data_IF_345892206446
#
_entry.id   IF_345892206446
#
_cell.length_a   1.000
_cell.length_b   1.000
_cell.length_c   1.000
_cell.angle_alpha   90.00
_cell.angle_beta   90.00
_cell.angle_gamma   90.00
#
_symmetry.space_group_name_H-M   'P 1'
#
loop_
_entity.id
_entity.type
_entity.pdbx_description
1 polymer ?
#
# COMPACT_ATOMS: atom_id res chain seq x y z
N UNK A 1 12.92 -53.39 -2.81
CA UNK A 1 12.34 -52.24 -2.48
C UNK A 1 12.46 -50.85 -3.86
N UNK A 2 11.46 -51.01 -3.94
CA UNK A 2 11.15 -49.71 -5.44
C UNK A 2 12.17 -48.18 -4.94
N UNK A 3 13.12 -48.18 -5.96
CA UNK A 3 13.68 -47.18 -5.93
C UNK A 3 12.99 -45.45 -5.98
N UNK A 4 12.46 -44.83 -5.20
CA UNK A 4 12.03 -43.34 -5.69
C UNK A 4 12.81 -42.08 -5.57
N UNK A 5 13.14 -41.78 -7.47
CA UNK A 5 13.57 -40.93 -7.57
C UNK A 5 13.51 -39.49 -7.60
N UNK A 6 14.07 -38.72 -6.78
CA UNK A 6 13.67 -37.68 -5.66
C UNK A 6 14.74 -36.36 -6.65
N UNK A 7 15.22 -36.05 -7.40
CA UNK A 7 16.34 -35.47 -7.73
C UNK A 7 15.84 -34.42 -8.76
N UNK A 8 15.52 -34.59 -9.87
CA UNK A 8 14.30 -33.63 -10.34
C UNK A 8 13.29 -32.74 -9.88
N UNK A 9 12.48 -33.32 -8.81
CA UNK A 9 11.81 -32.42 -8.11
C UNK A 9 12.57 -31.24 -7.05
N UNK A 10 13.51 -31.74 -6.71
CA UNK A 10 14.28 -31.49 -5.51
C UNK A 10 15.48 -30.07 -6.08
N UNK A 11 15.97 -30.36 -7.24
CA UNK A 11 16.72 -29.26 -8.05
C UNK A 11 15.84 -28.35 -8.61
N UNK A 12 14.35 -28.64 -9.22
CA UNK A 12 13.31 -27.81 -9.41
C UNK A 12 12.68 -27.04 -8.23
N UNK A 13 12.86 -26.97 -6.91
CA UNK A 13 12.51 -26.37 -6.06
C UNK A 13 13.51 -25.92 -5.74
N UNK A 14 15.14 -26.00 -5.59
CA UNK A 14 16.03 -25.34 -5.41
C UNK A 14 16.18 -24.23 -6.70
N UNK A 15 16.27 -24.31 -7.56
CA UNK A 15 16.32 -23.40 -9.00
C UNK A 15 14.99 -22.09 -8.27
N UNK A 16 14.04 -22.75 -8.21
CA UNK A 16 12.92 -21.85 -8.05
C UNK A 16 13.15 -20.99 -6.76
N UNK A 17 13.16 -21.19 -5.42
CA UNK A 17 13.35 -20.61 -4.62
C UNK A 17 14.90 -19.55 -4.84
N UNK A 18 15.99 -19.97 -5.20
CA UNK A 18 16.86 -19.03 -5.49
C UNK A 18 16.28 -18.28 -6.79
N UNK A 19 15.72 -18.57 -7.93
CA UNK A 19 15.31 -17.78 -8.42
C UNK A 19 14.36 -16.54 -7.75
N UNK A 20 13.77 -16.78 -6.99
CA UNK A 20 13.25 -15.71 -6.45
C UNK A 20 13.82 -14.65 -5.35
N UNK A 21 15.13 -15.69 -5.12
CA UNK A 21 16.46 -14.77 -4.05
C UNK A 21 17.42 -13.83 -4.70
N UNK A 22 17.17 -13.85 -6.57
CA UNK A 22 17.85 -13.11 -6.85
C UNK A 22 18.19 -11.44 -6.71
N UNK A 23 19.19 -10.71 -6.42
CA UNK A 23 19.42 -9.31 -6.44
C UNK A 23 19.00 -9.24 -4.92
N UNK A 24 19.25 -10.62 -4.17
CA UNK A 24 19.91 -10.20 -2.77
C UNK A 24 21.10 -10.84 -2.37
N UNK A 25 21.54 -9.44 -1.04
CA UNK A 25 23.20 -9.16 -0.91
C UNK A 25 23.29 -10.84 -0.51
N UNK A 26 24.89 -10.99 -1.18
CA UNK A 26 25.86 -11.70 -0.56
C UNK A 26 25.19 -13.28 -0.99
N UNK A 27 25.55 -14.18 -0.03
CA UNK A 27 25.46 -15.61 -0.22
C UNK A 27 23.53 -15.37 -0.34
N UNK A 28 23.08 -14.91 0.49
CA UNK A 28 21.48 -14.58 0.57
C UNK A 28 20.57 -15.14 -0.94
N UNK A 29 21.48 -14.70 -2.04
CA UNK A 29 21.24 -14.59 -3.68
C UNK A 29 21.75 -16.35 -3.99
N UNK A 30 22.71 -16.66 -3.78
CA UNK A 30 23.15 -17.34 -4.17
C UNK A 30 23.20 -19.36 -3.20
N UNK A 31 23.31 -18.97 -1.80
CA UNK A 31 23.22 -20.51 -0.96
C UNK A 31 21.97 -20.61 -0.80
N UNK A 32 21.32 -22.28 -0.96
CA UNK A 32 19.84 -22.00 -0.74
C UNK A 32 19.43 -21.99 0.77
N UNK A 33 20.42 -22.53 1.74
CA UNK A 33 20.00 -22.44 2.97
C UNK A 33 19.64 -20.57 3.65
N UNK A 34 20.58 -20.21 3.02
CA UNK A 34 20.35 -18.26 3.56
C UNK A 34 19.28 -17.73 3.15
N UNK A 35 19.12 -18.10 1.39
CA UNK A 35 18.33 -17.44 0.72
C UNK A 35 16.38 -17.79 0.98
N UNK A 36 16.62 -19.12 1.35
CA UNK A 36 15.21 -19.84 2.24
C UNK A 36 14.75 -18.67 3.22
N UNK A 37 16.00 -18.73 4.04
CA UNK A 37 15.56 -17.73 5.47
C UNK A 37 15.34 -16.31 5.24
N UNK A 38 16.11 -15.98 4.13
CA UNK A 38 15.88 -14.57 3.79
C UNK A 38 14.54 -14.26 2.90
N UNK A 39 14.12 -15.31 1.62
CA UNK A 39 12.58 -15.36 1.60
C UNK A 39 11.65 -15.35 2.48
N UNK A 40 11.80 -16.18 3.42
CA UNK A 40 10.86 -16.50 4.85
C UNK A 40 10.37 -15.03 5.25
N UNK A 41 11.08 -14.32 5.81
CA UNK A 41 11.57 -13.33 6.38
C UNK A 41 10.74 -12.27 5.64
N UNK A 42 11.30 -12.01 3.89
CA UNK A 42 10.80 -10.64 3.01
C UNK A 42 8.90 -11.10 2.74
N UNK A 43 8.88 -12.36 2.87
CA UNK A 43 7.67 -12.87 2.76
C UNK A 43 6.64 -12.71 4.35
N UNK A 44 7.29 -13.04 4.88
CA UNK A 44 6.66 -11.89 6.15
C UNK A 44 6.30 -10.89 6.40
N UNK A 45 7.29 -10.10 6.16
CA UNK A 45 7.31 -8.37 6.13
C UNK A 45 6.97 -8.20 4.86
N UNK A 46 6.42 -8.65 3.58
CA UNK A 46 5.58 -8.16 2.60
C UNK A 46 4.26 -8.39 3.18
N UNK A 47 4.02 -9.45 3.47
CA UNK A 47 2.15 -9.55 4.19
C UNK A 47 1.70 -8.96 5.13
N UNK A 48 2.68 -8.27 6.41
CA UNK A 48 2.31 -7.08 7.15
C UNK A 48 2.48 -5.62 6.52
N UNK A 49 3.70 -5.16 5.89
CA UNK A 49 3.18 -4.22 5.07
C UNK A 49 2.10 -4.40 4.19
N UNK A 50 1.98 -4.88 3.57
CA UNK A 50 0.56 -4.92 2.78
C UNK A 50 -0.32 -4.30 3.39
N UNK A 51 -0.86 -4.80 4.66
CA UNK A 51 -1.42 -4.19 5.66
C UNK A 51 -1.95 -3.37 5.90
N UNK A 52 -0.58 -2.67 6.61
CA UNK A 52 0.34 -1.43 7.09
C UNK A 52 -0.09 -0.44 5.85
N UNK A 53 -0.01 -0.73 4.41
CA UNK A 53 -0.28 0.16 3.86
C UNK A 53 -1.77 0.35 2.78
N UNK A 54 -2.56 -0.28 3.60
CA UNK A 54 -4.18 0.75 3.45
C UNK A 54 -4.39 1.01 4.60
N UNK A 55 -3.89 1.18 5.79
CA UNK A 55 -3.86 1.94 6.59
C UNK A 55 -3.04 2.98 6.44
N UNK A 56 -2.19 3.38 5.60
CA UNK A 56 -1.10 4.33 6.02
C UNK A 56 -1.77 5.40 4.92
N UNK A 57 -2.25 4.70 3.31
CA UNK A 57 -2.54 5.77 2.38
C UNK A 57 -3.40 6.53 3.05
N UNK A 58 -5.18 5.69 3.74
CA UNK A 58 -6.08 6.56 3.95
C UNK A 58 -5.69 8.18 4.76
N UNK A 59 -5.02 7.59 5.74
CA UNK A 59 -4.20 8.81 6.68
C UNK A 59 -3.52 10.06 5.52
N UNK A 60 -2.46 9.28 4.81
CA UNK A 60 -1.99 10.11 3.97
C UNK A 60 -2.67 11.13 2.81
N UNK A 61 -4.18 10.63 2.27
CA UNK A 61 -5.15 11.40 2.12
C UNK A 61 -6.30 12.09 2.55
N UNK A 62 -6.13 11.79 4.18
CA UNK A 62 -6.46 12.69 5.32
C UNK A 62 -5.65 14.22 5.25
N UNK A 63 -4.64 13.52 5.52
CA UNK A 63 -3.59 14.72 5.74
C UNK A 63 -3.81 15.82 4.85
N UNK A 64 -3.48 15.69 3.42
CA UNK A 64 -3.60 16.38 1.97
C UNK A 64 -4.81 17.01 2.12
N UNK A 65 -6.14 16.60 2.19
CA UNK A 65 -7.37 16.57 2.16
C UNK A 65 -7.78 17.88 3.76
N UNK A 66 -7.01 17.31 4.79
CA UNK A 66 -6.94 18.78 5.81
C UNK A 66 -6.22 19.49 5.89
N UNK A 67 -5.58 19.80 5.14
CA UNK A 67 -4.30 21.00 4.57
C UNK A 67 -5.18 21.65 3.92
N UNK A 68 -5.43 21.17 2.55
CA UNK A 68 -6.58 22.01 1.92
C UNK A 68 -7.69 22.64 2.47
N UNK A 69 -8.48 22.24 3.38
CA UNK A 69 -9.42 22.53 3.72
C UNK A 69 -9.57 23.76 4.95
N UNK A 70 -7.98 23.06 5.96
CA UNK A 70 -7.47 24.50 6.70
C UNK A 70 -7.69 25.99 6.15
N UNK A 71 -6.79 25.85 4.90
CA UNK A 71 -6.47 27.14 3.56
C UNK A 71 -8.25 27.44 3.37
N UNK A 72 -9.29 27.24 3.64
CA UNK A 72 -10.87 27.57 3.58
C UNK A 72 -11.56 27.59 4.99
N UNK A 73 -10.73 27.48 5.70
CA UNK A 73 -10.58 28.17 7.04
C UNK A 73 -11.60 27.19 7.82
N UNK A 74 -11.97 25.57 7.30
CA UNK A 74 -12.57 24.56 7.66
C UNK A 74 -11.95 23.53 7.63
N UNK A 75 -12.29 22.11 8.69
CA UNK A 75 -11.54 21.19 9.68
C UNK A 75 -12.39 19.89 8.28
N UNK A 76 -11.42 18.71 8.24
CA UNK A 76 -12.15 17.10 7.84
C UNK A 76 -13.28 17.10 8.47
N UNK A 77 -13.55 17.34 9.65
CA UNK A 77 -14.91 16.85 11.00
C UNK A 77 -15.95 17.73 10.11
N UNK A 78 -15.86 18.97 10.27
CA UNK A 78 -16.93 19.69 9.75
C UNK A 78 -17.41 19.43 8.20
N UNK A 79 -16.17 19.08 7.24
CA UNK A 79 -16.60 19.29 5.79
C UNK A 79 -17.27 17.86 5.75
N UNK A 80 -16.88 16.40 6.76
CA UNK A 80 -17.46 15.37 6.15
C UNK A 80 -18.89 15.02 7.05
N UNK A 81 -18.85 15.60 7.93
CA UNK A 81 -20.02 16.12 8.02
C UNK A 81 -21.41 16.51 7.21
N UNK A 82 -20.52 17.93 6.65
CA UNK A 82 -21.65 18.33 5.39
C UNK A 82 -21.94 17.19 4.04
N UNK A 83 -20.81 17.13 3.87
CA UNK A 83 -21.21 15.96 3.08
C UNK A 83 -22.07 14.32 2.82
N UNK A 84 -21.90 14.39 4.48
CA UNK A 84 -22.52 13.11 4.89
C UNK A 84 -24.29 13.73 4.81
N UNK A 85 -24.10 14.87 5.41
CA UNK A 85 -26.07 15.54 4.93
C UNK A 85 -26.23 15.54 3.66
N UNK A 86 -25.73 15.78 3.10
CA UNK A 86 -25.82 15.77 1.32
C UNK A 86 -26.25 14.56 1.03
N UNK A 87 -25.61 14.06 1.30
CA UNK A 87 -25.69 12.42 0.73
C UNK A 87 -24.40 12.38 -0.50
N UNK A 88 -23.60 12.90 -0.34
CA UNK A 88 -22.36 12.84 -1.31
C UNK A 88 -21.43 11.76 -0.99
N UNK A 89 -21.69 10.80 -1.33
CA UNK A 89 -20.39 9.39 -1.74
C UNK A 89 -19.56 9.64 -2.70
N UNK A 90 -18.18 10.44 -1.43
CA UNK A 90 -17.10 10.95 -2.50
C UNK A 90 -16.00 9.93 -1.31
N UNK A 91 -15.14 9.33 -2.15
CA UNK A 91 -13.98 8.34 -1.51
C UNK A 91 -12.82 9.22 -0.99
N UNK A 92 -12.47 9.30 0.01
CA UNK A 92 -11.11 10.59 0.23
C UNK A 92 -9.95 9.99 -0.78
N UNK A 93 -9.73 9.22 -1.20
CA UNK A 93 -8.70 8.94 -2.45
C UNK A 93 -9.06 9.85 -3.48
N UNK A 94 -9.89 10.50 -4.14
CA UNK A 94 -10.67 11.07 -4.94
C UNK A 94 -10.47 12.23 -4.25
N UNK A 95 -10.92 12.75 -2.92
CA UNK A 95 -10.79 14.31 -2.62
C UNK A 95 -9.57 14.85 -2.53
N UNK A 96 -8.47 13.52 -1.72
CA UNK A 96 -7.08 14.09 -1.58
C UNK A 96 -6.34 14.43 -3.33
N UNK A 97 -6.83 13.71 -4.46
CA UNK A 97 -6.20 14.01 -5.85
C UNK A 97 -7.18 15.29 -6.23
N UNK A 98 -8.36 15.28 -5.84
CA UNK A 98 -8.69 16.75 -6.59
C UNK A 98 -8.43 17.98 -5.75
N UNK A 99 -8.12 17.90 -4.10
CA UNK A 99 -6.94 18.74 -3.96
C UNK A 99 -5.94 19.17 -4.36
N UNK A 100 -4.92 18.14 -4.20
CA UNK A 100 -3.56 18.56 -5.18
C UNK A 100 -3.83 19.25 -6.46
N UNK A 101 -4.70 18.29 -7.61
CA UNK A 101 -4.51 18.39 -8.84
C UNK A 101 -5.37 19.72 -9.03
N UNK A 102 -6.37 19.55 -8.43
CA UNK A 102 -7.19 20.47 -9.11
C UNK A 102 -7.49 21.84 -7.97
N UNK A 103 -7.13 22.32 -7.51
CA UNK A 103 -7.46 23.45 -5.50
C UNK A 103 -8.60 24.39 -6.47
N UNK A 104 -8.63 24.54 -7.11
CA UNK A 104 -9.87 25.51 -7.28
C UNK A 104 -11.10 25.35 -7.63
N UNK A 105 -10.99 23.73 -8.21
CA UNK A 105 -12.35 22.72 -8.03
C UNK A 105 -12.38 22.64 -6.63
N UNK A 106 -11.57 22.15 -5.60
CA UNK A 106 -11.90 22.26 -4.43
C UNK A 106 -12.41 23.04 -3.27
N UNK A 107 -11.68 24.24 -3.94
CA UNK A 107 -12.07 25.12 -3.18
C UNK A 107 -13.86 25.81 -3.15
N UNK A 108 -14.10 25.50 -4.45
CA UNK A 108 -15.36 25.83 -5.06
C UNK A 108 -16.16 24.66 -4.28
N UNK A 109 -16.11 23.74 -4.74
CA UNK A 109 -16.64 22.44 -3.84
C UNK A 109 -16.87 22.80 -2.31
N UNK A 110 -15.77 23.42 -1.92
CA UNK A 110 -16.16 23.78 -0.27
C UNK A 110 -16.93 24.63 0.48
N UNK A 111 -16.55 25.51 -0.24
CA UNK A 111 -17.24 26.77 -0.19
C UNK A 111 -19.17 26.37 -0.51
N UNK A 112 -19.39 25.85 -1.79
CA UNK A 112 -20.47 25.25 -1.85
C UNK A 112 -21.05 24.51 -0.91
N UNK A 113 -20.51 24.02 -0.28
CA UNK A 113 -20.80 23.60 1.16
C UNK A 113 -21.42 23.75 2.36
N UNK A 114 -20.52 25.26 2.72
CA UNK A 114 -20.44 26.17 3.48
C UNK A 114 -22.05 26.72 3.49
#
# INVERSE_FOLDING_TARGET
MTRIKRGVAASKRRKNLLRRAKGFDNRRSTNFVYARQALLKADSYAYRDRRNKKRDMPALWLVRVNAALRDNGTTWSKFAGKLKKQGAVVNRKMLSELAVKHPAIFDAMVKNLN
#
